data_IF_078521431281
#
_entry.id   IF_078521431281
#
_cell.length_a   1.000
_cell.length_b   1.000
_cell.length_c   1.000
_cell.angle_alpha   90.00
_cell.angle_beta   90.00
_cell.angle_gamma   90.00
#
_symmetry.space_group_name_H-M   'P 1'
#
loop_
_entity.id
_entity.type
_entity.pdbx_description
1 polymer ?
#
# COMPACT_ATOMS: atom_id res chain seq x y z
N UNK A 1 -15.74 2.78 4.01
CA UNK A 1 -16.07 2.08 3.48
C UNK A 1 -16.50 0.62 3.91
N UNK A 2 -16.81 0.28 2.81
CA UNK A 2 -17.28 -1.44 3.00
C UNK A 2 -16.14 -2.20 3.39
N UNK A 3 -16.53 -2.92 4.16
CA UNK A 3 -14.99 -4.49 4.37
C UNK A 3 -14.60 -4.77 2.81
N UNK A 4 -15.65 -5.19 1.79
CA UNK A 4 -15.07 -5.41 0.74
C UNK A 4 -14.02 -4.89 -0.36
N UNK A 5 -14.13 -3.13 0.27
CA UNK A 5 -13.24 -1.68 -0.58
C UNK A 5 -12.26 -1.77 0.20
N UNK A 6 -11.87 -2.65 1.61
CA UNK A 6 -10.99 -2.49 1.92
C UNK A 6 -10.17 -4.05 1.72
N UNK A 7 -10.89 -4.63 1.84
CA UNK A 7 -9.99 -5.81 0.83
C UNK A 7 -9.20 -5.52 -0.37
N UNK A 8 -10.28 -5.25 -1.52
CA UNK A 8 -9.47 -4.71 -2.66
C UNK A 8 -8.37 -3.81 -2.24
N UNK A 9 -8.73 -2.75 -1.83
CA UNK A 9 -7.53 -1.82 -1.36
C UNK A 9 -6.15 -2.81 -1.25
N UNK A 10 -6.40 -3.35 0.27
CA UNK A 10 -4.87 -4.63 0.19
C UNK A 10 -4.58 -5.18 -0.83
N UNK A 11 -5.22 -5.98 -1.30
CA UNK A 11 -4.86 -6.80 -2.65
C UNK A 11 -4.17 -5.79 -3.48
N UNK A 12 -4.56 -4.72 -4.04
CA UNK A 12 -3.88 -3.74 -5.05
C UNK A 12 -2.49 -3.21 -4.80
N UNK A 13 -2.71 -2.97 -2.66
CA UNK A 13 -1.60 -2.20 -1.87
C UNK A 13 -0.33 -3.36 -2.30
N UNK A 14 -0.64 -4.74 -2.04
CA UNK A 14 0.01 -5.81 -2.10
C UNK A 14 0.69 -6.39 -3.82
N UNK A 15 0.04 -5.89 -4.56
CA UNK A 15 0.52 -6.12 -5.80
C UNK A 15 1.64 -4.72 -5.95
N UNK A 16 0.63 -3.91 -6.01
CA UNK A 16 2.55 -2.28 -5.61
C UNK A 16 3.41 -2.76 -5.07
N UNK A 17 3.32 -3.25 -4.01
CA UNK A 17 4.89 -3.74 -3.32
C UNK A 17 5.39 -4.93 -4.02
N UNK A 18 4.93 -5.87 -4.55
CA UNK A 18 5.03 -6.61 -5.51
C UNK A 18 6.08 -6.11 -6.59
N UNK A 19 5.32 -4.93 -7.24
CA UNK A 19 5.74 -4.89 -8.70
C UNK A 19 7.45 -3.80 -7.78
N UNK A 20 7.31 -3.05 -6.57
CA UNK A 20 8.53 -1.96 -6.33
C UNK A 20 9.52 -3.11 -5.56
N UNK A 21 9.41 -4.16 -5.12
CA UNK A 21 10.23 -5.45 -4.75
C UNK A 21 11.36 -6.06 -6.01
N UNK A 22 10.06 -6.25 -6.61
CA UNK A 22 10.84 -6.61 -8.48
C UNK A 22 12.05 -5.28 -8.90
N UNK A 23 11.13 -4.06 -8.87
CA UNK A 23 11.87 -3.20 -9.87
C UNK A 23 13.54 -2.63 -8.66
N UNK A 24 13.15 -3.05 -7.36
CA UNK A 24 13.94 -2.76 -6.10
C UNK A 24 15.60 -3.98 -6.33
N UNK A 25 14.80 -5.52 -7.22
CA UNK A 25 16.00 -6.55 -7.02
C UNK A 25 16.45 -6.73 -7.97
N UNK A 26 16.15 -5.10 -9.30
CA UNK A 26 17.25 -5.27 -10.13
C UNK A 26 18.54 -4.76 -10.30
N UNK A 27 19.18 -5.16 -10.66
CA UNK A 27 21.09 -4.20 -10.51
C UNK A 27 20.91 -2.60 -10.91
N UNK A 28 21.62 -2.18 -9.75
CA UNK A 28 20.83 -0.92 -10.02
C UNK A 28 21.37 -0.18 -11.29
N UNK A 29 22.30 -0.45 -12.36
CA UNK A 29 22.50 -0.18 -13.95
C UNK A 29 21.20 -0.22 -14.80
N UNK A 30 20.54 -0.63 -14.28
CA UNK A 30 19.37 -1.06 -15.17
C UNK A 30 17.75 -0.53 -14.14
N UNK A 31 17.80 -0.45 -13.04
CA UNK A 31 16.54 0.60 -12.50
C UNK A 31 16.66 1.70 -12.83
N UNK A 32 15.12 1.96 -13.06
CA UNK A 32 14.69 3.32 -13.13
C UNK A 32 14.14 4.13 -12.39
N UNK A 33 15.21 4.60 -11.73
CA UNK A 33 15.02 5.48 -10.76
C UNK A 33 14.02 6.29 -10.72
N UNK A 34 13.38 6.93 -11.98
CA UNK A 34 11.77 7.52 -11.48
C UNK A 34 11.10 6.60 -11.29
N UNK A 35 10.59 5.56 -12.13
CA UNK A 35 9.78 4.42 -11.72
C UNK A 35 9.94 4.03 -10.41
N UNK A 36 10.98 3.97 -9.84
CA UNK A 36 10.96 3.52 -8.33
C UNK A 36 10.90 4.55 -7.32
N UNK A 37 10.94 6.10 -7.88
CA UNK A 37 10.53 6.99 -7.05
C UNK A 37 8.78 6.59 -7.07
N UNK A 38 7.90 6.89 -8.64
CA UNK A 38 6.69 6.72 -8.50
C UNK A 38 5.54 5.10 -8.12
N UNK A 39 6.65 4.37 -7.90
CA UNK A 39 6.04 2.96 -7.50
C UNK A 39 5.85 2.94 -5.68
N UNK A 40 7.32 3.31 -4.91
CA UNK A 40 7.26 3.89 -3.71
C UNK A 40 6.38 5.11 -3.09
N UNK A 41 6.31 6.18 -3.70
CA UNK A 41 4.91 7.01 -3.86
C UNK A 41 3.87 6.36 -3.76
N UNK A 42 3.59 5.59 -4.88
CA UNK A 42 2.25 4.92 -4.92
C UNK A 42 1.75 4.14 -3.37
N UNK A 43 2.71 3.02 -3.58
CA UNK A 43 2.94 2.55 -2.68
C UNK A 43 2.52 2.64 -1.08
N UNK A 44 3.78 3.95 -0.91
CA UNK A 44 2.98 4.05 0.44
C UNK A 44 1.97 5.44 0.71
N UNK A 45 1.63 5.59 -0.07
CA UNK A 45 0.44 6.54 -0.22
C UNK A 45 -0.91 5.23 0.05
N UNK A 46 -0.78 3.98 -0.71
CA UNK A 46 -1.87 2.95 -0.23
C UNK A 46 -1.17 2.58 0.73
N UNK A 47 -0.16 2.20 1.60
CA UNK A 47 -0.39 1.74 2.57
C UNK A 47 -0.85 2.95 4.04
N UNK A 48 -0.67 3.99 3.45
CA UNK A 48 -1.38 5.09 4.63
C UNK A 48 -3.25 5.10 4.32
N UNK A 49 -3.50 5.22 3.22
CA UNK A 49 -4.56 4.71 3.49
C UNK A 49 -5.64 3.64 3.97
N UNK A 50 -4.66 2.54 3.95
CA UNK A 50 -5.02 1.47 4.47
C UNK A 50 -4.59 1.70 6.21
N UNK A 51 -3.39 1.88 6.33
CA UNK A 51 -3.23 2.26 8.07
C UNK A 51 -4.65 3.16 8.28
N UNK A 52 -4.87 4.31 8.26
CA UNK A 52 -5.77 4.94 8.83
C UNK A 52 -7.15 4.72 8.46
N UNK A 53 -7.70 3.70 7.41
CA UNK A 53 -8.81 2.66 7.23
C UNK A 53 -8.99 1.62 8.82
N UNK A 54 -7.73 1.11 8.73
CA UNK A 54 -7.75 0.04 9.96
C UNK A 54 -7.80 0.66 10.88
N UNK A 55 -7.21 1.57 11.55
CA UNK A 55 -7.05 2.53 12.56
C UNK A 55 -8.26 2.87 13.13
N UNK A 56 -9.25 3.30 11.99
CA UNK A 56 -10.64 4.06 12.47
C UNK A 56 -11.28 3.18 12.34
N UNK A 57 -11.46 1.77 11.61
CA UNK A 57 -12.21 0.57 12.10
C UNK A 57 -12.14 0.02 13.54
N UNK A 58 -10.55 0.06 13.69
CA UNK A 58 -10.03 -0.66 15.16
C UNK A 58 -10.58 0.61 16.54
N UNK A 59 -10.45 1.51 16.02
CA UNK A 59 -10.82 2.67 16.98
C UNK A 59 -12.47 2.90 17.42
N UNK A 60 -13.20 2.70 15.96
CA UNK A 60 -14.58 3.01 16.11
C UNK A 60 -15.35 1.82 17.25
N UNK A 61 -14.67 0.32 16.83
CA UNK A 61 -15.06 -0.69 17.34
C UNK A 61 -14.29 -0.59 18.80
N UNK A 62 -13.46 0.13 19.40
CA UNK A 62 -13.14 0.07 20.73
C UNK A 62 -13.97 1.32 21.55
N UNK A 63 -14.79 2.40 20.57
CA UNK A 63 -15.46 3.08 21.21
C UNK A 63 -16.72 2.84 21.62
N UNK A 64 -17.25 1.85 21.26
CA UNK A 64 -18.83 0.48 20.98
C UNK A 64 -18.70 -0.21 22.14
N UNK A 65 -17.91 -0.59 22.61
CA UNK A 65 -18.21 -1.64 24.10
C UNK A 65 -17.40 -1.16 25.57
#
# INVERSE_FOLDING_TARGET
MSNDALIILAIVSTMIWITVSKEATKPTKEVNKRKMITLLSAGTLSAILLTVSLFQHLLFSFYLT
#
